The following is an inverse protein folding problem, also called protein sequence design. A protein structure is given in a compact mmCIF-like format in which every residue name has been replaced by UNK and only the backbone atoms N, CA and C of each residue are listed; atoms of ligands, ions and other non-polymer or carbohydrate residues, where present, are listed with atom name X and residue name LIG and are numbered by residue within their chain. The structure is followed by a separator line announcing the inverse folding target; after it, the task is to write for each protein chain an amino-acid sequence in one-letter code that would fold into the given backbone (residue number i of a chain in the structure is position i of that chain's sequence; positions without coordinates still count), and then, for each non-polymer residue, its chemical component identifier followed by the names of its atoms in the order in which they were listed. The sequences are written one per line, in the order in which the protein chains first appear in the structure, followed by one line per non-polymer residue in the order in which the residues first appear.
data_IF_823713933467
#
_entry.id   IF_823713933467
#
_cell.length_a   1.000
_cell.length_b   1.000
_cell.length_c   1.000
_cell.angle_alpha   90.00
_cell.angle_beta   90.00
_cell.angle_gamma   90.00
#
_symmetry.space_group_name_H-M   'P 1'
#
loop_
_entity.id
_entity.type
_entity.pdbx_description
1 polymer ?
#
# COMPACT_ATOMS: atom_id res chain seq x y z
N UNK A 1 27.35 -42.18 13.50
CA UNK A 1 26.26 -41.53 14.46
C UNK A 1 25.06 -41.46 13.96
N UNK A 2 24.29 -41.43 14.92
CA UNK A 2 23.03 -40.75 14.54
C UNK A 2 22.68 -39.29 14.79
N UNK A 3 22.45 -38.61 13.70
CA UNK A 3 22.29 -36.98 14.07
C UNK A 3 20.65 -36.73 14.34
N UNK A 4 20.55 -36.78 15.68
CA UNK A 4 19.36 -36.31 17.02
C UNK A 4 19.35 -34.56 16.55
N UNK A 5 18.26 -34.87 16.02
CA UNK A 5 17.49 -33.19 15.72
C UNK A 5 16.83 -33.45 17.28
N UNK A 6 17.49 -32.88 17.87
CA UNK A 6 16.53 -32.33 18.87
C UNK A 6 16.09 -30.91 18.48
N UNK A 7 14.74 -30.55 18.71
CA UNK A 7 14.39 -29.81 18.81
C UNK A 7 14.43 -29.05 20.20
N UNK A 8 15.80 -27.98 20.04
CA UNK A 8 15.88 -27.09 20.99
C UNK A 8 15.57 -25.72 20.74
N UNK A 9 14.25 -25.21 20.83
CA UNK A 9 13.48 -23.96 20.09
C UNK A 9 13.42 -23.26 21.88
N UNK A 10 14.43 -23.16 22.39
CA UNK A 10 14.51 -21.80 22.27
C UNK A 10 15.00 -20.85 21.93
N UNK A 11 14.00 -20.33 21.10
CA UNK A 11 14.67 -19.18 20.64
C UNK A 11 14.83 -17.64 20.69
N UNK A 12 16.32 -17.94 21.41
CA UNK A 12 16.64 -16.93 21.94
C UNK A 12 16.65 -15.64 20.88
N UNK A 13 15.67 -14.34 21.37
CA UNK A 13 15.73 -13.33 20.60
C UNK A 13 16.90 -12.75 20.42
N UNK A 14 17.71 -11.87 19.44
CA UNK A 14 18.86 -11.56 19.41
C UNK A 14 18.62 -9.97 19.46
N UNK A 15 19.68 -9.30 19.70
CA UNK A 15 19.83 -8.19 19.85
C UNK A 15 19.99 -6.91 18.40
N UNK A 16 20.00 -5.95 18.46
CA UNK A 16 20.50 -5.31 16.52
C UNK A 16 21.85 -5.58 16.40
N UNK A 17 22.71 -5.63 16.99
CA UNK A 17 24.18 -5.24 16.84
C UNK A 17 24.45 -7.00 16.42
N UNK A 18 23.37 -7.99 17.16
CA UNK A 18 24.06 -9.57 16.64
C UNK A 18 23.12 -10.03 15.14
N UNK A 19 22.52 -9.12 14.28
CA UNK A 19 21.71 -9.69 13.33
C UNK A 19 22.53 -8.99 11.92
N UNK A 20 22.36 -10.03 10.72
CA UNK A 20 23.04 -9.59 10.03
C UNK A 20 22.99 -8.32 9.44
N UNK A 21 23.99 -7.55 8.53
CA UNK A 21 23.76 -6.31 8.25
C UNK A 21 22.62 -5.57 7.26
N UNK A 22 22.18 -6.79 6.48
CA UNK A 22 21.09 -6.52 6.20
C UNK A 22 19.04 -6.53 6.80
N UNK A 23 19.85 -7.00 7.40
CA UNK A 23 18.62 -6.85 8.91
C UNK A 23 18.55 -5.43 10.07
N UNK A 24 19.82 -5.19 9.79
CA UNK A 24 19.95 -3.73 10.57
C UNK A 24 19.58 -2.41 10.22
N UNK A 25 18.33 -2.32 9.67
CA UNK A 25 17.67 -1.06 9.31
C UNK A 25 16.99 -0.13 10.23
N UNK A 26 16.86 -0.75 11.42
CA UNK A 26 16.43 0.50 12.37
C UNK A 26 16.76 1.00 14.00
N UNK A 27 18.27 1.69 13.63
CA UNK A 27 19.07 1.63 14.97
C UNK A 27 18.41 1.76 16.32
N UNK A 28 17.39 2.45 16.64
CA UNK A 28 16.58 2.81 17.53
C UNK A 28 15.70 1.43 18.25
N UNK A 29 15.64 0.22 17.45
CA UNK A 29 15.08 -0.93 17.96
C UNK A 29 16.61 -2.09 18.17
N UNK A 30 16.63 -2.21 19.23
CA UNK A 30 17.75 -2.78 20.09
C UNK A 30 17.24 -4.30 20.40
N UNK A 31 16.20 -5.03 20.82
CA UNK A 31 16.22 -6.41 21.10
C UNK A 31 14.74 -6.84 20.23
N UNK A 32 14.73 -8.15 20.22
CA UNK A 32 13.85 -8.78 20.15
C UNK A 32 13.56 -9.50 18.78
N UNK A 33 14.96 -9.11 17.94
CA UNK A 33 15.00 -9.68 16.86
C UNK A 33 14.90 -11.02 16.37
N UNK A 34 14.20 -11.72 15.28
CA UNK A 34 14.22 -13.45 15.26
C UNK A 34 15.83 -13.52 14.62
N UNK A 35 16.46 -14.69 15.01
CA UNK A 35 17.43 -15.37 14.47
C UNK A 35 17.15 -15.72 13.00
N UNK A 36 18.05 -16.08 12.33
CA UNK A 36 18.09 -16.84 10.97
C UNK A 36 17.27 -18.30 10.94
N UNK A 37 16.16 -18.64 10.27
CA UNK A 37 15.28 -19.40 10.51
C UNK A 37 15.28 -20.35 9.18
N UNK A 38 14.87 -21.09 9.35
CA UNK A 38 14.14 -21.97 8.04
C UNK A 38 12.75 -21.48 7.94
N UNK A 39 12.46 -22.12 6.84
CA UNK A 39 10.64 -21.56 6.38
C UNK A 39 9.61 -22.25 7.28
N UNK A 40 10.20 -23.53 8.17
CA UNK A 40 9.44 -23.48 8.72
C UNK A 40 9.08 -23.04 10.39
N UNK A 41 10.15 -22.53 10.75
CA UNK A 41 11.27 -21.56 11.64
C UNK A 41 10.15 -20.46 11.78
N UNK A 42 10.17 -19.86 10.16
CA UNK A 42 9.20 -18.49 10.36
C UNK A 42 8.15 -18.93 10.23
N UNK A 43 7.35 -20.05 9.92
CA UNK A 43 5.84 -20.10 10.03
C UNK A 43 5.27 -20.38 12.04
N UNK A 44 6.30 -20.66 12.47
CA UNK A 44 6.48 -21.10 14.16
C UNK A 44 6.69 -19.72 14.43
N UNK A 45 7.26 -18.97 13.86
CA UNK A 45 7.23 -17.52 14.61
C UNK A 45 6.27 -16.66 14.83
N UNK A 46 4.89 -17.35 14.64
CA UNK A 46 3.49 -16.56 14.29
C UNK A 46 2.97 -16.82 15.73
N UNK A 47 3.83 -17.80 16.72
CA UNK A 47 3.18 -18.73 17.84
C UNK A 47 4.22 -18.06 19.55
N UNK A 48 4.98 -16.85 18.53
CA UNK A 48 5.75 -16.59 19.59
C UNK A 48 6.15 -14.71 19.63
N UNK A 49 6.53 -13.82 20.45
CA UNK A 49 6.65 -12.76 20.36
C UNK A 49 7.69 -12.14 20.14
N UNK A 50 8.16 -11.56 18.73
CA UNK A 50 9.13 -10.45 18.69
C UNK A 50 8.60 -9.06 18.07
N UNK A 51 9.74 -8.86 17.40
CA UNK A 51 9.30 -7.63 16.75
C UNK A 51 8.72 -6.83 15.93
N UNK A 52 8.98 -8.06 14.79
CA UNK A 52 7.98 -8.07 13.36
C UNK A 52 6.75 -8.45 14.00
N UNK A 53 6.44 -8.85 15.22
CA UNK A 53 5.01 -9.89 15.21
C UNK A 53 3.43 -8.78 15.24
N UNK A 54 3.65 -7.25 15.54
CA UNK A 54 2.75 -6.63 14.98
C UNK A 54 2.67 -6.26 13.74
N UNK A 55 3.80 -6.47 13.21
CA UNK A 55 3.80 -6.10 11.87
C UNK A 55 3.09 -7.00 10.49
N UNK A 56 3.22 -8.26 11.23
CA UNK A 56 2.71 -9.73 10.47
C UNK A 56 1.08 -9.35 10.89
N UNK A 57 0.80 -9.47 11.91
CA UNK A 57 -0.67 -9.12 12.06
C UNK A 57 -1.49 -8.14 11.67
N UNK A 58 -0.91 -6.91 11.75
CA UNK A 58 -1.56 -6.08 11.65
C UNK A 58 -1.96 -5.88 9.73
N UNK A 59 -1.23 -6.74 9.12
CA UNK A 59 -1.24 -6.99 7.84
C UNK A 59 -1.70 -8.34 7.15
N UNK A 60 -1.82 -9.51 8.11
CA UNK A 60 -2.37 -10.65 8.15
C UNK A 60 -3.80 -10.88 8.43
N UNK A 61 -4.23 -9.91 9.10
CA UNK A 61 -5.72 -10.20 9.22
C UNK A 61 -6.80 -9.76 8.47
N UNK A 62 -6.21 -8.04 7.72
CA UNK A 62 -7.08 -7.72 6.91
C UNK A 62 -7.13 -8.12 5.62
N UNK A 63 -6.42 -9.41 5.16
CA UNK A 63 -6.32 -10.09 3.82
C UNK A 63 -7.46 -10.88 3.91
N UNK A 64 -7.80 -11.33 4.82
CA UNK A 64 -8.75 -12.18 5.36
C UNK A 64 -10.14 -11.24 5.27
N UNK A 65 -10.17 -10.21 6.20
CA UNK A 65 -11.32 -9.28 6.14
C UNK A 65 -11.56 -9.10 4.14
N UNK A 66 -10.37 -8.52 3.87
CA UNK A 66 -10.51 -7.53 2.40
C UNK A 66 -11.20 -9.10 1.39
N UNK A 67 -10.55 -9.75 1.18
CA UNK A 67 -11.02 -11.18 0.70
C UNK A 67 -12.67 -11.88 0.90
N UNK A 68 -12.99 -11.58 2.39
CA UNK A 68 -14.25 -12.46 2.55
C UNK A 68 -15.65 -11.07 2.52
N UNK A 69 -15.12 -9.61 2.22
CA UNK A 69 -16.18 -9.02 2.92
C UNK A 69 -16.07 -7.83 2.01
N UNK A 70 -15.11 -7.60 1.23
CA UNK A 70 -15.37 -6.34 0.25
C UNK A 70 -15.97 -6.51 -1.09
N UNK A 71 -15.64 -7.96 -1.34
CA UNK A 71 -16.35 -8.16 -2.35
C UNK A 71 -17.90 -8.43 -2.84
N UNK A 72 -18.47 -8.81 -1.27
CA UNK A 72 -19.69 -8.55 -1.11
C UNK A 72 -20.61 -7.07 -1.07
N UNK A 73 -19.44 -5.95 -1.09
CA UNK A 73 -19.74 -4.74 -0.95
C UNK A 73 -19.89 -3.98 -2.35
N UNK A 74 -18.89 -4.55 -3.40
CA UNK A 74 -18.81 -3.78 -4.72
C UNK A 74 -19.88 -3.86 -5.41
N UNK A 75 -19.63 -3.01 -6.03
CA UNK A 75 -20.74 -2.67 -7.29
C UNK A 75 -20.43 -3.83 -8.36
N UNK A 76 -20.58 -4.90 -8.87
CA UNK A 76 -19.81 -6.10 -9.76
C UNK A 76 -20.89 -5.79 -11.29
N UNK A 77 -22.27 -5.62 -10.91
CA UNK A 77 -22.96 -5.42 -11.97
C UNK A 77 -22.99 -3.85 -12.97
N UNK A 78 -22.36 -2.68 -12.29
CA UNK A 78 -22.47 -1.70 -12.71
C UNK A 78 -20.99 -1.46 -13.39
N UNK A 79 -20.04 -2.18 -12.60
CA UNK A 79 -18.64 -2.03 -12.70
C UNK A 79 -17.74 -3.32 -12.70
N UNK A 80 -17.80 -4.56 -13.01
CA UNK A 80 -16.85 -5.72 -13.12
C UNK A 80 -14.90 -5.58 -12.70
N UNK A 81 -15.26 -4.74 -14.40
CA UNK A 81 -13.25 -4.53 -14.36
C UNK A 81 -12.85 -3.76 -13.06
N UNK A 82 -13.49 -2.46 -12.55
CA UNK A 82 -13.35 -1.70 -11.82
C UNK A 82 -13.26 -1.93 -9.98
N UNK A 83 -14.57 -3.00 -10.06
CA UNK A 83 -14.36 -3.44 -9.07
C UNK A 83 -13.34 -4.43 -8.70
N UNK A 84 -12.83 -5.17 -9.85
CA UNK A 84 -11.40 -5.79 -9.85
C UNK A 84 -10.58 -5.17 -9.81
N UNK A 85 -10.23 -4.24 -9.86
CA UNK A 85 -8.67 -3.42 -10.13
C UNK A 85 -9.09 -2.78 -8.65
N UNK A 86 -10.39 -2.56 -7.49
CA UNK A 86 -9.92 -2.08 -5.87
C UNK A 86 -9.97 -3.43 -5.57
N UNK A 87 -10.28 -4.35 -5.39
CA UNK A 87 -10.04 -5.72 -4.65
C UNK A 87 -8.51 -5.78 -5.10
N UNK A 88 -8.06 -6.16 -6.32
CA UNK A 88 -6.69 -6.54 -6.43
C UNK A 88 -6.18 -5.09 -5.78
N UNK A 89 -6.04 -4.18 -6.26
CA UNK A 89 -5.19 -2.80 -5.58
C UNK A 89 -5.77 -2.76 -3.64
N UNK A 90 -6.44 -3.54 -2.93
CA UNK A 90 -7.04 -3.28 -1.55
C UNK A 90 -6.47 -4.50 -1.12
N UNK A 91 -6.04 -5.23 -1.89
CA UNK A 91 -5.19 -6.68 -0.84
C UNK A 91 -3.60 -7.04 -1.38
N UNK A 92 -3.37 -6.29 -2.00
CA UNK A 92 -1.79 -7.17 -2.65
C UNK A 92 -0.93 -5.83 -1.65
N UNK A 93 -0.88 -4.96 -1.21
CA UNK A 93 -0.13 -4.32 0.08
C UNK A 93 0.09 -5.25 1.14
N UNK A 94 -0.85 -6.06 1.45
CA UNK A 94 -1.23 -6.72 2.59
C UNK A 94 -0.41 -7.98 2.42
N UNK A 95 -0.59 -8.80 1.03
CA UNK A 95 -0.12 -9.53 0.98
C UNK A 95 0.95 -9.81 0.68
N UNK A 96 1.85 -8.82 -0.37
CA UNK A 96 3.38 -8.47 -0.07
C UNK A 96 4.09 -8.20 1.47
N UNK A 97 3.21 -7.25 2.33
CA UNK A 97 3.76 -6.81 3.56
C UNK A 97 4.07 -8.04 4.94
N UNK A 98 2.28 -8.97 4.33
CA UNK A 98 2.44 -10.46 5.22
C UNK A 98 3.88 -11.26 5.02
N UNK A 99 3.57 -11.55 3.79
CA UNK A 99 4.86 -12.42 3.20
C UNK A 99 6.26 -12.13 3.81
N UNK A 100 6.60 -10.45 2.95
CA UNK A 100 7.90 -10.09 3.87
C UNK A 100 8.45 -10.21 5.02
N UNK A 101 7.13 -9.37 6.35
CA UNK A 101 7.98 -9.94 7.31
C UNK A 101 7.59 -11.11 8.50
N UNK A 102 6.85 -12.07 7.55
CA UNK A 102 6.89 -13.34 8.16
C UNK A 102 8.19 -14.17 7.53
N UNK A 103 8.69 -13.82 6.43
CA UNK A 103 9.83 -14.72 5.67
C UNK A 103 11.18 -13.68 5.42
N UNK A 104 11.61 -12.55 6.27
CA UNK A 104 12.44 -11.80 5.98
C UNK A 104 13.60 -12.50 6.54
N UNK A 105 13.21 -13.23 7.91
CA UNK A 105 14.40 -14.13 8.43
C UNK A 105 14.52 -15.14 8.19
N UNK A 106 14.62 -15.21 6.69
CA UNK A 106 14.60 -17.09 6.26
C UNK A 106 16.54 -17.47 5.96
N UNK A 107 17.00 -18.29 6.50
CA UNK A 107 17.74 -18.67 5.76
C UNK A 107 17.96 -18.70 4.57
N UNK A 108 18.17 -18.00 3.34
CA UNK A 108 17.89 -18.02 2.07
C UNK A 108 19.20 -16.88 1.28
N UNK A 109 19.66 -16.39 2.28
CA UNK A 109 20.66 -15.37 2.16
C UNK A 109 20.32 -13.88 1.72
N UNK A 110 20.80 -12.37 1.73
CA UNK A 110 20.60 -11.21 1.41
C UNK A 110 19.80 -10.81 0.19
N UNK A 111 19.77 -11.97 -0.88
CA UNK A 111 19.07 -11.83 -1.90
C UNK A 111 17.78 -12.29 -1.58
N UNK A 112 17.56 -12.87 -1.21
CA UNK A 112 15.88 -13.74 -0.99
C UNK A 112 15.41 -12.74 -0.32
N UNK A 113 16.14 -11.56 0.88
CA UNK A 113 15.00 -10.56 1.90
C UNK A 113 15.08 -9.70 0.29
N UNK A 114 16.10 -9.18 -0.25
CA UNK A 114 15.78 -8.12 -1.03
C UNK A 114 14.82 -8.33 -2.03
N UNK A 115 14.44 -9.43 -2.50
CA UNK A 115 13.23 -10.14 -2.98
C UNK A 115 11.97 -9.81 -2.41
N UNK A 116 11.95 -10.41 -1.26
CA UNK A 116 10.80 -10.74 -0.12
C UNK A 116 10.67 -9.03 -0.56
N UNK A 117 11.17 -7.99 -0.02
CA UNK A 117 11.15 -6.58 0.18
C UNK A 117 10.89 -6.12 -1.34
N UNK A 118 11.18 -6.40 -2.05
CA UNK A 118 10.72 -5.62 -3.40
C UNK A 118 9.20 -6.11 -3.65
N UNK A 119 8.93 -7.37 -2.91
CA UNK A 119 7.36 -8.30 -2.86
C UNK A 119 6.43 -7.02 -2.60
N UNK A 120 6.80 -6.65 -1.28
CA UNK A 120 6.35 -5.66 -0.22
C UNK A 120 5.96 -4.60 -1.07
N UNK A 121 6.93 -3.68 -1.71
CA UNK A 121 6.47 -2.92 -2.16
C UNK A 121 5.73 -2.35 -3.30
N UNK A 122 5.96 -3.68 -3.97
CA UNK A 122 5.16 -4.29 -5.26
C UNK A 122 3.38 -4.36 -5.00
N UNK A 123 3.18 -4.83 -3.84
CA UNK A 123 1.94 -4.64 -3.06
C UNK A 123 1.45 -3.10 -3.15
N UNK A 124 2.13 -2.10 -2.78
CA UNK A 124 2.00 -0.53 -2.48
C UNK A 124 1.92 -0.67 -3.89
N UNK A 125 2.93 -0.91 -4.81
CA UNK A 125 2.74 -0.57 -6.44
C UNK A 125 1.34 -1.08 -6.69
N UNK A 126 1.30 -2.13 -6.84
CA UNK A 126 -0.44 -2.17 -7.48
C UNK A 126 -1.35 -1.72 -6.69
N UNK A 127 -1.24 -1.30 -5.65
CA UNK A 127 -2.72 -0.22 -5.07
C UNK A 127 -2.72 1.08 -5.33
N UNK A 128 -1.38 1.58 -5.57
CA UNK A 128 -1.51 2.94 -5.76
C UNK A 128 -1.36 3.01 -7.52
N UNK A 129 -1.50 1.68 -8.22
CA UNK A 129 -1.42 2.21 -9.88
C UNK A 129 -2.84 1.33 -9.70
N UNK A 130 -2.65 0.47 -10.22
CA UNK A 130 -3.82 -0.51 -10.78
C UNK A 130 -4.95 -0.43 -9.88
N UNK A 131 -4.65 -0.37 -8.30
CA UNK A 131 -5.80 -0.29 -7.90
C UNK A 131 -6.46 1.16 -7.47
N UNK A 132 -5.89 1.92 -8.23
CA UNK A 132 -6.21 3.79 -8.00
C UNK A 132 -7.04 4.38 -9.51
N UNK A 133 -7.24 2.75 -10.77
CA UNK A 133 -8.10 3.20 -11.57
C UNK A 133 -9.62 3.52 -11.58
N UNK A 134 -10.40 2.92 -11.01
CA UNK A 134 -11.11 3.24 -10.44
C UNK A 134 -11.37 5.37 -10.41
N UNK A 135 -10.55 5.53 -9.34
CA UNK A 135 -10.59 6.68 -9.44
C UNK A 135 -9.95 7.71 -10.59
N UNK A 136 -9.25 7.09 -11.24
CA UNK A 136 -8.64 7.84 -12.55
C UNK A 136 -10.10 7.60 -13.32
N UNK A 137 -10.58 7.08 -13.55
CA UNK A 137 -11.53 6.83 -14.93
C UNK A 137 -12.68 8.01 -14.31
N UNK A 138 -12.78 7.67 -13.01
CA UNK A 138 -14.09 8.80 -12.39
C UNK A 138 -13.40 10.02 -12.89
N UNK A 139 -12.19 10.63 -12.32
CA UNK A 139 -11.38 11.81 -12.32
C UNK A 139 -11.85 12.67 -14.01
N UNK A 140 -11.90 11.36 -15.08
CA UNK A 140 -11.88 12.06 -16.45
C UNK A 140 -13.03 11.79 -17.03
N UNK A 141 -14.13 11.22 -16.18
CA UNK A 141 -15.63 10.48 -16.54
C UNK A 141 -16.42 11.61 -17.79
N UNK A 142 -15.91 12.94 -17.16
CA UNK A 142 -16.87 14.06 -18.30
C UNK A 142 -15.94 14.59 -19.38
N UNK A 143 -14.65 14.16 -19.24
CA UNK A 143 -13.71 14.54 -20.45
C UNK A 143 -14.05 14.21 -21.65
N UNK A 144 -13.79 14.73 -23.35
CA UNK A 144 -14.19 13.54 -24.17
C UNK A 144 -13.68 12.75 -24.22
N UNK A 145 -14.07 11.77 -25.02
CA UNK A 145 -13.69 10.08 -25.16
C UNK A 145 -11.65 9.94 -25.42
N UNK A 146 -11.76 10.88 -26.35
CA UNK A 146 -9.92 10.75 -26.71
C UNK A 146 -8.92 11.62 -25.29
N UNK A 147 -9.53 12.66 -24.87
CA UNK A 147 -9.25 12.97 -23.48
C UNK A 147 -8.88 12.12 -22.60
N UNK A 148 -9.79 11.27 -22.24
CA UNK A 148 -9.96 10.35 -21.27
C UNK A 148 -8.79 9.08 -21.27
N UNK A 149 -9.10 8.58 -22.86
CA UNK A 149 -8.09 7.49 -23.12
C UNK A 149 -6.74 7.98 -23.38
N UNK A 150 -6.26 9.58 -23.73
CA UNK A 150 -4.92 9.68 -23.70
C UNK A 150 -4.40 9.69 -21.99
N UNK A 151 -5.24 10.52 -21.12
CA UNK A 151 -4.90 10.17 -19.24
C UNK A 151 -4.19 9.15 -19.04
N UNK A 152 -5.94 8.34 -19.20
CA UNK A 152 -5.69 6.47 -18.56
C UNK A 152 -4.46 5.99 -19.18
N UNK A 153 -4.01 6.23 -20.62
CA UNK A 153 -2.85 5.40 -21.05
C UNK A 153 -1.78 5.78 -20.33
N UNK A 154 -1.27 7.57 -20.47
CA UNK A 154 -0.41 8.35 -19.90
C UNK A 154 -0.23 7.87 -18.33
N UNK A 155 -1.30 7.65 -17.63
CA UNK A 155 -1.20 7.12 -16.06
C UNK A 155 -0.97 5.53 -16.28
N UNK A 156 -1.11 4.52 -17.20
CA UNK A 156 -0.54 3.58 -17.13
C UNK A 156 0.61 3.42 -17.72
N UNK A 157 1.20 4.10 -18.26
CA UNK A 157 2.43 3.87 -18.50
C UNK A 157 3.17 4.65 -17.46
N UNK A 158 3.38 6.14 -17.27
CA UNK A 158 3.64 5.99 -16.34
C UNK A 158 3.86 5.45 -14.82
N UNK A 159 2.39 4.57 -14.40
CA UNK A 159 2.92 3.53 -13.73
C UNK A 159 3.95 2.22 -13.59
N UNK A 160 3.57 1.97 -15.07
CA UNK A 160 4.67 0.99 -15.55
C UNK A 160 6.36 1.47 -15.46
N UNK A 161 6.44 2.48 -15.84
CA UNK A 161 7.91 3.36 -15.57
C UNK A 161 8.09 3.67 -14.30
N UNK A 162 7.14 4.08 -13.13
CA UNK A 162 7.65 3.89 -12.17
C UNK A 162 7.94 2.67 -11.45
N UNK A 163 7.31 1.92 -11.42
CA UNK A 163 7.18 0.12 -11.22
C UNK A 163 8.82 0.26 -11.69
N UNK A 164 9.22 -0.31 -12.96
CA UNK A 164 10.48 -0.10 -13.31
C UNK A 164 11.26 0.45 -12.46
N UNK A 165 11.12 1.61 -11.95
CA UNK A 165 12.42 2.36 -11.27
C UNK A 165 12.04 1.49 -9.56
N UNK A 166 10.89 1.48 -9.55
CA UNK A 166 10.68 0.81 -7.95
C UNK A 166 11.68 -0.32 -7.34
N UNK A 167 11.33 -1.47 -8.68
CA UNK A 167 12.19 -2.64 -8.55
C UNK A 167 13.48 -2.67 -8.66
N UNK A 168 13.99 -1.93 -8.74
CA UNK A 168 15.77 -1.72 -10.00
C UNK A 168 16.25 -0.86 -8.37
N UNK A 169 15.21 -0.38 -7.50
CA UNK A 169 15.54 0.75 -6.48
C UNK A 169 16.83 -0.29 -5.05
N UNK A 170 18.05 0.32 -5.60
CA UNK A 170 18.82 -0.21 -4.32
C UNK A 170 18.65 0.35 -2.96
N UNK A 171 18.98 1.82 -2.96
CA UNK A 171 18.83 2.47 -1.68
C UNK A 171 17.61 2.53 -1.39
N UNK A 172 17.26 2.43 0.16
CA UNK A 172 16.22 3.08 0.83
C UNK A 172 15.76 4.36 0.67
N UNK A 173 16.49 5.05 0.34
CA UNK A 173 16.00 6.45 -0.29
C UNK A 173 15.00 6.53 -1.70
N UNK A 174 16.23 5.80 -2.52
CA UNK A 174 15.47 5.94 -3.79
C UNK A 174 13.85 4.90 -3.67
N UNK A 175 14.45 3.91 -3.28
CA UNK A 175 12.89 3.02 -2.83
C UNK A 175 11.71 3.88 -2.23
N UNK A 176 12.09 5.08 -1.42
CA UNK A 176 10.82 6.36 -0.99
C UNK A 176 10.25 6.79 -2.02
N UNK A 177 11.65 7.20 -2.44
CA UNK A 177 11.44 8.54 -3.81
C UNK A 177 10.40 7.77 -5.31
N UNK A 178 10.71 6.42 -5.05
CA UNK A 178 9.62 6.05 -6.65
C UNK A 178 7.69 6.36 -6.37
N UNK A 179 8.00 6.23 -5.16
CA UNK A 179 6.61 6.86 -4.65
C UNK A 179 6.31 8.07 -4.89
N UNK A 180 6.90 9.22 -4.84
CA UNK A 180 6.41 10.24 -5.65
C UNK A 180 5.99 10.69 -6.73
N UNK A 181 6.02 9.68 -7.66
CA UNK A 181 5.08 9.82 -8.91
C UNK A 181 4.03 9.30 -8.94
N UNK A 182 3.39 7.89 -8.30
CA UNK A 182 2.02 8.13 -7.68
C UNK A 182 1.42 9.23 -7.16
N UNK A 183 1.98 9.88 -6.62
CA UNK A 183 1.74 10.88 -5.62
C UNK A 183 1.24 11.96 -6.16
N UNK A 184 2.02 12.32 -7.67
CA UNK A 184 2.20 13.63 -7.98
C UNK A 184 1.08 13.08 -9.07
N UNK A 185 0.76 11.84 -9.75
CA UNK A 185 -0.24 11.69 -11.25
C UNK A 185 -1.42 11.94 -10.49
N UNK A 186 -1.41 11.46 -9.21
CA UNK A 186 -2.77 11.45 -7.90
C UNK A 186 -3.16 12.86 -7.71
N UNK A 187 -2.20 13.30 -7.46
CA UNK A 187 -2.58 14.76 -7.17
C UNK A 187 -2.84 15.61 -8.22
N UNK A 188 -2.73 15.55 -8.95
CA UNK A 188 -3.05 16.19 -10.55
C UNK A 188 -4.35 15.38 -10.58
N UNK A 189 -4.78 14.18 -10.79
CA UNK A 189 -6.14 13.96 -11.35
C UNK A 189 -7.28 14.84 -10.08
N UNK A 190 -6.20 14.73 -8.72
CA UNK A 190 -7.66 15.46 -7.46
C UNK A 190 -7.46 17.05 -7.90
N UNK A 191 -6.40 17.17 -8.43
CA UNK A 191 -6.95 18.92 -9.24
C UNK A 191 -8.01 19.14 -10.12
N UNK A 192 -7.76 18.10 -11.34
CA UNK A 192 -8.83 17.93 -12.23
C UNK A 192 -10.04 17.27 -11.37
N UNK A 193 -10.47 16.73 -10.79
CA UNK A 193 -11.64 16.76 -10.14
C UNK A 193 -12.18 17.90 -9.24
N UNK A 194 -11.62 18.69 -8.74
CA UNK A 194 -11.71 19.95 -7.63
C UNK A 194 -12.05 20.87 -9.45
N UNK A 195 -11.30 21.24 -10.37
CA UNK A 195 -11.87 21.98 -11.64
C UNK A 195 -13.56 21.78 -12.10
N UNK A 196 -13.49 22.77 -12.74
CA UNK A 196 -15.06 22.35 -13.35
C UNK A 196 -14.76 21.46 -14.72
N UNK A 197 -13.88 20.90 -14.95
CA UNK A 197 -13.80 19.79 -16.30
C UNK A 197 -13.89 18.10 -15.83
N UNK A 198 -13.47 18.37 -14.18
CA UNK A 198 -13.62 17.20 -14.10
C UNK A 198 -14.25 16.32 -13.49
N UNK A 199 -14.41 14.86 -13.86
CA UNK A 199 -15.97 14.05 -13.04
C UNK A 199 -15.64 13.41 -11.80
N UNK A 200 -16.31 12.88 -11.16
CA UNK A 200 -16.32 12.08 -9.95
C UNK A 200 -17.49 12.80 -8.79
N UNK A 201 -17.93 11.24 -7.81
CA UNK A 201 -18.47 12.10 -7.22
C UNK A 201 -18.31 13.01 -5.90
N UNK A 202 -18.60 14.00 -5.54
CA UNK A 202 -18.29 15.24 -4.99
C UNK A 202 -18.02 14.69 -3.72
N UNK A 203 -19.26 13.77 -3.19
CA UNK A 203 -18.86 13.13 -2.05
C UNK A 203 -17.42 11.83 -1.47
N UNK A 204 -16.74 11.88 -2.82
CA UNK A 204 -16.19 10.36 -2.58
C UNK A 204 -14.62 11.38 -2.28
N UNK A 205 -14.54 12.67 -3.00
CA UNK A 205 -13.42 13.80 -2.65
C UNK A 205 -12.82 13.71 -1.25
N UNK A 206 -13.67 13.91 -0.54
CA UNK A 206 -12.76 13.83 0.71
C UNK A 206 -12.59 12.43 1.28
N UNK A 207 -12.91 11.38 1.09
CA UNK A 207 -12.60 10.29 0.91
C UNK A 207 -11.55 9.69 0.05
N UNK A 208 -11.07 10.85 -1.25
CA UNK A 208 -9.58 10.83 -1.84
C UNK A 208 -8.71 11.36 -1.10
N UNK A 209 -9.25 12.21 -0.43
CA UNK A 209 -7.78 13.42 0.25
C UNK A 209 -7.89 12.42 1.24
N UNK A 210 -8.89 11.86 2.38
CA UNK A 210 -8.39 11.14 3.43
C UNK A 210 -7.66 9.98 3.30
N UNK A 211 -7.94 9.31 2.22
CA UNK A 211 -6.22 8.22 2.04
C UNK A 211 -5.31 8.27 1.88
N UNK A 212 -5.15 9.34 1.17
CA UNK A 212 -3.66 9.96 0.80
C UNK A 212 -3.21 10.88 1.64
N UNK A 213 -3.86 11.46 2.82
CA UNK A 213 -3.28 12.08 4.20
C UNK A 213 -3.12 11.18 4.99
N UNK A 214 -3.75 9.75 4.85
CA UNK A 214 -3.81 8.82 5.87
C UNK A 214 -1.97 8.02 5.44
N UNK A 215 -2.35 7.83 4.08
CA UNK A 215 -0.72 6.98 3.84
C UNK A 215 0.39 7.86 3.98
N UNK A 216 0.50 9.17 3.85
CA UNK A 216 1.42 10.03 4.09
C UNK A 216 1.95 10.18 5.56
N UNK A 217 0.56 10.43 6.04
CA UNK A 217 1.16 10.58 7.65
C UNK A 217 1.84 9.27 8.10
N UNK A 218 1.63 8.05 7.46
CA UNK A 218 2.12 6.81 8.25
C UNK A 218 3.19 6.65 7.41
N UNK A 219 3.36 7.12 5.97
CA UNK A 219 4.66 6.93 5.64
C UNK A 219 5.80 7.96 5.90
N UNK A 220 5.21 8.98 6.42
CA UNK A 220 6.05 9.80 7.12
C UNK A 220 6.71 9.37 7.96
N UNK A 221 5.76 8.66 9.33
CA UNK A 221 6.07 8.15 10.41
C UNK A 221 7.28 7.52 10.37
N UNK A 222 6.98 6.09 9.49
CA UNK A 222 7.90 5.66 9.06
C UNK A 222 9.27 5.75 8.42
N UNK A 223 9.43 6.75 7.64
CA UNK A 223 10.28 7.38 7.23
C UNK A 223 11.35 8.17 8.43
N UNK A 224 10.66 8.21 9.25
CA UNK A 224 11.23 9.57 10.57
C UNK A 224 11.82 8.50 11.62
N UNK A 225 11.73 7.32 11.45
CA UNK A 225 11.59 6.18 12.80
C UNK A 225 10.80 7.10 14.07
N UNK A 226 9.47 7.59 13.99
CA UNK A 226 9.08 7.90 14.96
C UNK A 226 7.96 7.55 15.60
N UNK A 227 7.88 6.52 16.78
CA UNK A 227 8.24 7.29 18.18
C UNK A 227 9.59 7.05 18.89
N UNK A 228 10.40 5.72 18.25
CA UNK A 228 11.48 5.23 18.76
C UNK A 228 12.65 5.87 19.09
N UNK A 229 12.54 6.22 17.94
CA UNK A 229 13.67 7.73 17.96
C UNK A 229 14.12 8.37 19.09
N UNK A 230 12.99 8.73 19.82
CA UNK A 230 12.92 9.80 21.05
C UNK A 230 12.82 8.72 21.92
N UNK A 231 12.00 7.25 22.25
CA UNK A 231 13.02 6.11 23.48
C UNK A 231 13.10 5.08 22.74
N UNK A 232 14.33 5.11 22.71
CA UNK A 232 14.89 4.38 22.19
C UNK A 232 15.29 2.64 22.62
N UNK A 233 15.06 1.57 22.30
CA UNK A 233 14.80 0.58 22.97
C UNK A 233 13.75 0.18 23.75
N UNK A 234 12.48 1.09 23.98
CA UNK A 234 11.12 0.88 24.59
C UNK A 234 10.09 0.72 23.65
N UNK A 235 10.62 0.64 22.69
CA UNK A 235 9.20 0.22 21.24
C UNK A 235 9.59 -0.66 20.96
N UNK A 236 10.42 -1.43 21.06
CA UNK A 236 11.15 -2.63 20.57
C UNK A 236 9.98 -3.42 19.68
N UNK A 237 9.17 -3.91 20.47
CA UNK A 237 7.78 -4.71 20.30
C UNK A 237 6.78 -3.90 19.88
N UNK A 238 6.16 -3.04 20.45
CA UNK A 238 5.33 -2.36 19.99
C UNK A 238 5.28 -0.80 19.45
N UNK A 239 4.22 0.06 19.14
CA UNK A 239 4.41 1.52 18.67
C UNK A 239 5.24 2.09 18.35
N UNK A 240 6.12 0.89 17.55
CA UNK A 240 7.63 1.39 16.84
C UNK A 240 6.81 2.38 15.81
N UNK A 241 7.40 3.20 14.99
CA UNK A 241 6.93 3.69 13.31
C UNK A 241 6.40 2.73 12.77
N UNK A 242 7.21 1.65 12.70
CA UNK A 242 6.11 1.02 11.79
C UNK A 242 5.44 0.28 11.53
N UNK A 243 5.28 -0.46 12.86
CA UNK A 243 3.81 -0.59 13.65
C UNK A 243 2.28 0.64 13.03
N UNK A 244 2.82 1.65 13.55
CA UNK A 244 2.14 2.94 13.41
C UNK A 244 1.53 2.77 11.86
N UNK A 245 2.75 3.05 10.78
CA UNK A 245 2.56 3.12 9.63
C UNK A 245 1.37 1.92 8.99
N UNK A 246 1.80 0.58 9.69
CA UNK A 246 0.91 -0.26 9.52
C UNK A 246 -0.51 -0.11 9.72
N UNK A 247 -1.21 0.42 10.71
CA UNK A 247 -2.34 0.79 11.54
C UNK A 247 -2.50 1.75 10.34
N UNK A 248 -2.07 2.76 10.03
CA UNK A 248 -2.60 3.94 9.10
C UNK A 248 -2.43 3.54 7.53
N UNK A 249 -2.02 2.44 7.62
CA UNK A 249 -2.15 2.11 5.94
C UNK A 249 -3.25 1.56 5.60
N UNK A 250 -3.70 0.28 6.63
CA UNK A 250 -4.73 -0.29 6.51
C UNK A 250 -6.06 0.29 7.00
N UNK A 251 -6.17 1.74 7.55
CA UNK A 251 -7.39 2.97 7.88
C UNK A 251 -7.67 3.07 7.13
N UNK A 252 -6.13 3.30 5.89
CA UNK A 252 -6.22 4.23 4.45
C UNK A 252 -7.24 3.61 3.26
N UNK A 253 -7.54 1.93 3.56
CA UNK A 253 -8.38 1.79 2.90
C UNK A 253 -9.83 2.03 2.86
N UNK A 254 -10.59 1.98 4.17
CA UNK A 254 -11.96 2.30 4.16
C UNK A 254 -12.22 3.16 3.69
N UNK A 255 -11.79 4.69 3.47
CA UNK A 255 -11.95 5.95 2.32
C UNK A 255 -11.65 5.35 1.29
N UNK A 256 -10.71 4.72 0.83
CA UNK A 256 -10.08 4.40 -0.82
C UNK A 256 -11.48 3.32 -1.00
N UNK A 257 -12.24 2.75 -0.28
CA UNK A 257 -13.11 2.05 -0.84
C UNK A 257 -14.60 2.56 -0.69
N UNK A 258 -14.67 3.47 0.24
CA UNK A 258 -15.90 4.67 0.16
C UNK A 258 -15.67 4.94 -1.32
N UNK A 259 -14.36 6.00 -1.60
CA UNK A 259 -14.48 7.03 -2.81
C UNK A 259 -14.77 5.75 -4.00
N UNK A 260 -13.72 4.61 -4.12
CA UNK A 260 -14.15 3.88 -5.54
C UNK A 260 -15.82 3.57 -5.29
N UNK A 261 -16.65 3.16 -4.66
CA UNK A 261 -18.14 2.59 -4.38
C UNK A 261 -18.98 3.85 -5.41
N UNK A 262 -18.86 4.99 -4.48
CA UNK A 262 -19.10 6.29 -5.10
C UNK A 262 -19.09 6.50 -6.48
N UNK A 263 -18.08 6.42 -6.50
CA UNK A 263 -17.40 6.19 -7.84
C UNK A 263 -17.79 6.03 -8.96
N UNK A 264 -18.19 4.58 -8.59
CA UNK A 264 -18.37 3.32 -9.84
C UNK A 264 -20.30 3.97 -10.16
N UNK A 265 -20.68 4.29 -8.75
CA UNK A 265 -22.23 4.46 -8.85
C UNK A 265 -22.40 5.29 -9.36
N UNK A 266 -21.77 6.75 -9.20
CA UNK A 266 -21.84 7.95 -9.44
C UNK A 266 -21.85 8.01 -11.17
N UNK A 267 -20.60 7.34 -11.81
CA UNK A 267 -20.20 6.89 -13.16
C UNK A 267 -21.56 6.41 -14.07
N UNK A 268 -22.47 5.78 -13.24
CA UNK A 268 -23.60 5.23 -13.80
C UNK A 268 -24.62 5.86 -14.21
N UNK A 269 -24.87 6.67 -13.32
CA UNK A 269 -25.86 7.84 -13.44
C UNK A 269 -25.67 8.54 -14.63
N UNK A 270 -24.71 8.86 -14.74
CA UNK A 270 -23.89 10.06 -16.05
C UNK A 270 -24.19 11.43 -15.84
N UNK A 271 -24.45 11.60 -14.68
CA UNK A 271 -24.12 12.92 -14.20
C UNK A 271 -22.81 13.93 -14.43
N UNK A 272 -22.71 13.99 -15.51
CA UNK A 272 -21.69 15.38 -15.88
C UNK A 272 -22.60 16.91 -15.93
N UNK A 273 -22.20 17.93 -15.36
CA UNK A 273 -22.02 19.28 -15.25
C UNK A 273 -22.06 19.60 -16.79
N UNK A 274 -23.40 19.15 -17.73
CA UNK A 274 -23.26 19.62 -18.95
C UNK A 274 -23.30 21.19 -19.08
N UNK A 275 -22.08 21.38 -19.98
CA UNK A 275 -22.00 22.88 -20.40
C UNK A 275 -22.90 22.25 -21.92
N UNK A 276 -23.91 22.69 -21.79
CA UNK A 276 -24.46 23.12 -23.34
C UNK A 276 -23.61 24.12 -23.96
N UNK A 277 -23.41 23.68 -24.85
CA UNK A 277 -22.89 24.62 -26.07
C UNK A 277 -24.01 25.91 -26.27
N UNK A 278 -24.46 25.58 -26.10
CA UNK A 278 -26.25 27.03 -26.07
C UNK A 278 -25.62 28.20 -25.67
N UNK A 279 -24.83 27.91 -24.14
CA UNK A 279 -24.40 29.12 -23.39
C UNK A 279 -23.21 30.37 -23.83
N UNK A 280 -22.21 30.10 -25.01
CA UNK A 280 -21.25 30.66 -25.52
C UNK A 280 -21.28 31.46 -26.61
N UNK A 281 -23.00 31.15 -27.22
CA UNK A 281 -23.67 31.91 -28.08
C UNK A 281 -24.76 33.00 -27.55
N UNK A 282 -25.21 32.83 -26.53
CA UNK A 282 -25.59 34.27 -25.49
C UNK A 282 -25.04 35.30 -24.96
N UNK A 283 -23.74 34.94 -25.16
CA UNK A 283 -22.80 36.61 -25.02
C UNK A 283 -21.76 37.01 -25.63
N UNK A 284 -22.65 36.83 -27.07
CA UNK A 284 -21.91 37.96 -28.20
C UNK A 284 -23.00 38.49 -29.27
#
# INVERSE_FOLDING_TARGET
EQMTWTMDIKTCLLHFKDMPAHLQFNPYIHTGYRPLLSLWGCLCSLFYVHNETINIFTHGLPILFITLVVPRLMPWEISSFLSWCHIIGSVSPWIGSFVYHLFMNVDYGEGCYCRLLQLDMLGIWISQSFGALPMVQASVFCLPFYLQFLIILCYCCGSIIGLYKAMRAWSPWKRRLCFSMPFIMRSLLCCLRYSRYGGGDPGSLIHVIMQDALSLLGGTIGAMNIPEKWFPGCLDLYFNSHNIMHILVVLAVYPMYQSTVKDIVWMAQGECKTHRLSDLHAEL
#
